data_IF_458396643054
#
_entry.id   IF_458396643054
#
_cell.length_a   1.000
_cell.length_b   1.000
_cell.length_c   1.000
_cell.angle_alpha   90.00
_cell.angle_beta   90.00
_cell.angle_gamma   90.00
#
_symmetry.space_group_name_H-M   'P 1'
#
loop_
_entity.id
_entity.type
_entity.pdbx_description
1 polymer ?
#
# COMPACT_ATOMS: atom_id res chain seq x y z
N UNK A 1 3.67 2.28 19.94
CA UNK A 1 2.62 1.13 20.13
C UNK A 1 2.97 -0.31 19.48
N UNK A 2 2.84 -0.46 18.62
CA UNK A 2 3.27 -1.97 17.62
C UNK A 2 4.14 -2.90 18.60
N UNK A 3 5.13 -2.21 18.97
CA UNK A 3 6.21 -2.81 19.30
C UNK A 3 6.38 -3.25 20.78
N UNK A 4 5.08 -2.31 21.79
CA UNK A 4 4.84 -2.60 23.09
C UNK A 4 4.20 -3.65 23.22
N UNK A 5 3.18 -3.59 22.15
CA UNK A 5 1.68 -4.47 22.35
C UNK A 5 2.72 -5.92 21.83
N UNK A 6 3.80 -6.09 21.37
CA UNK A 6 4.27 -7.22 21.09
C UNK A 6 5.62 -7.76 21.85
N UNK A 7 6.06 -6.68 22.47
CA UNK A 7 6.68 -6.99 23.94
C UNK A 7 6.28 -7.50 25.02
N UNK A 8 5.11 -6.89 25.13
CA UNK A 8 3.93 -7.38 26.09
C UNK A 8 3.17 -8.81 25.65
N UNK A 9 3.56 -9.55 24.88
CA UNK A 9 2.90 -10.93 24.34
C UNK A 9 1.97 -10.59 23.97
N UNK A 10 1.06 -9.81 23.49
CA UNK A 10 0.23 -9.61 22.49
C UNK A 10 0.41 -9.75 21.41
N UNK A 11 -1.07 -10.45 20.48
CA UNK A 11 -1.09 -10.66 19.51
C UNK A 11 -1.71 -8.96 18.41
N UNK A 12 -1.63 -8.92 17.30
CA UNK A 12 -2.05 -7.12 16.78
C UNK A 12 -2.73 -7.63 15.39
N UNK A 13 -3.39 -6.49 15.60
CA UNK A 13 -4.12 -5.84 14.01
C UNK A 13 -4.45 -4.67 13.82
N UNK A 14 -3.41 -4.73 12.33
CA UNK A 14 -3.09 -3.25 11.60
C UNK A 14 -4.42 -3.23 11.09
N UNK A 15 -4.87 -2.05 11.30
CA UNK A 15 -6.34 -1.65 10.34
C UNK A 15 -5.75 -0.14 9.73
N UNK A 16 -5.41 -0.38 8.27
CA UNK A 16 -5.49 1.08 7.58
C UNK A 16 -5.75 0.64 5.91
N UNK A 17 -5.57 2.09 5.36
CA UNK A 17 -5.70 1.41 3.55
C UNK A 17 -3.97 1.12 3.71
N UNK A 18 -4.57 0.56 1.71
CA UNK A 18 -2.92 0.19 1.61
C UNK A 18 -1.91 1.08 1.08
N UNK A 19 -0.84 0.16 0.81
CA UNK A 19 0.70 1.23 1.34
C UNK A 19 0.53 2.22 2.29
N UNK A 20 0.29 2.16 3.21
CA UNK A 20 1.02 2.66 4.32
C UNK A 20 2.02 2.30 5.12
N UNK A 21 2.57 1.37 4.73
CA UNK A 21 3.92 0.95 5.00
C UNK A 21 4.03 0.14 6.29
N UNK A 22 2.68 -0.46 6.32
CA UNK A 22 2.59 -1.85 7.88
C UNK A 22 3.67 -3.17 7.84
N UNK A 23 3.97 -3.44 6.11
CA UNK A 23 4.81 -4.64 5.95
C UNK A 23 6.15 -4.32 6.13
N UNK A 24 6.25 -3.27 5.92
CA UNK A 24 8.27 -2.80 5.94
C UNK A 24 7.98 -2.21 7.48
N UNK A 25 7.44 -1.29 8.70
CA UNK A 25 7.49 -1.56 9.49
C UNK A 25 7.09 -2.90 10.43
N UNK A 26 7.19 -3.83 9.81
CA UNK A 26 6.46 -5.00 10.79
C UNK A 26 8.02 -5.97 10.74
N UNK A 27 8.58 -5.79 9.15
CA UNK A 27 9.73 -7.03 9.41
C UNK A 27 11.44 -5.64 9.79
N UNK A 28 11.20 -4.25 10.22
CA UNK A 28 12.20 -3.78 10.48
C UNK A 28 11.87 -3.91 11.93
N UNK A 29 10.50 -4.05 12.34
CA UNK A 29 10.07 -4.37 14.11
C UNK A 29 10.57 -5.83 14.38
N UNK A 30 10.52 -6.64 13.40
CA UNK A 30 11.10 -8.22 13.70
C UNK A 30 12.77 -8.19 13.70
N UNK A 31 13.39 -7.45 13.07
CA UNK A 31 15.10 -7.53 12.75
C UNK A 31 15.05 -6.31 14.11
N UNK A 32 14.75 -5.26 14.17
CA UNK A 32 15.44 -4.65 15.67
C UNK A 32 14.74 -5.72 16.73
N UNK A 33 14.14 -6.63 16.73
CA UNK A 33 13.61 -7.63 18.04
C UNK A 33 14.72 -8.92 18.52
N UNK A 34 15.79 -8.90 16.88
CA UNK A 34 16.20 -10.48 16.80
C UNK A 34 15.10 -11.73 16.57
N UNK A 35 13.79 -11.36 15.85
CA UNK A 35 13.02 -12.39 15.83
C UNK A 35 12.77 -12.47 14.08
N UNK A 36 12.60 -13.38 14.51
CA UNK A 36 12.20 -14.24 12.78
C UNK A 36 10.49 -13.72 12.14
N UNK A 37 10.81 -13.75 10.90
CA UNK A 37 9.13 -13.05 10.18
C UNK A 37 8.67 -14.45 8.91
N UNK A 38 7.96 -14.91 8.99
CA UNK A 38 7.31 -15.56 8.12
C UNK A 38 6.09 -14.46 7.21
N UNK A 39 5.53 -14.27 6.59
CA UNK A 39 4.43 -13.68 5.79
C UNK A 39 3.93 -14.85 5.09
N UNK A 40 2.89 -13.80 4.83
CA UNK A 40 1.09 -14.88 4.51
C UNK A 40 0.35 -13.67 4.12
N UNK A 41 0.16 -14.21 3.02
CA UNK A 41 -0.98 -13.27 2.31
C UNK A 41 -2.76 -14.49 2.31
N UNK A 42 -3.59 -13.41 2.69
CA UNK A 42 -4.74 -13.86 3.08
C UNK A 42 -5.55 -13.81 1.76
N UNK A 43 -6.02 -14.87 1.32
CA UNK A 43 -6.81 -15.10 0.09
C UNK A 43 -7.39 -16.39 0.45
N UNK A 44 -8.89 -16.15 -0.48
CA UNK A 44 -10.01 -16.99 -0.03
C UNK A 44 -9.64 -18.96 -0.49
N UNK A 45 -8.83 -18.77 -0.71
CA UNK A 45 -7.84 -20.30 -1.03
C UNK A 45 -6.86 -20.77 0.23
N UNK A 46 -6.81 -19.93 0.94
CA UNK A 46 -5.83 -19.99 2.25
C UNK A 46 -6.14 -21.11 3.36
N UNK A 47 -6.15 -22.66 2.54
CA UNK A 47 -6.46 -23.42 3.66
C UNK A 47 -5.93 -23.62 4.64
N UNK A 48 -6.74 -24.47 5.83
CA UNK A 48 -5.75 -24.82 7.24
C UNK A 48 -4.48 -25.35 6.72
N UNK A 49 -4.59 -25.97 6.05
CA UNK A 49 -3.32 -27.11 5.77
C UNK A 49 -2.18 -26.44 4.78
N UNK A 50 -2.60 -25.23 3.99
CA UNK A 50 -1.48 -24.51 3.66
C UNK A 50 -0.42 -23.76 4.91
N UNK A 51 -1.64 -23.27 6.01
CA UNK A 51 -0.99 -22.22 6.60
C UNK A 51 -0.49 -23.46 7.56
N UNK A 52 -0.75 -24.77 7.99
CA UNK A 52 -0.10 -25.11 8.97
C UNK A 52 1.25 -26.08 8.13
N UNK A 53 0.57 -27.01 7.28
CA UNK A 53 1.71 -27.80 6.55
C UNK A 53 0.82 -28.79 6.14
N UNK A 54 1.71 -30.37 5.45
CA UNK A 54 1.38 -30.93 5.34
C UNK A 54 2.37 -32.13 5.24
N UNK A 55 2.06 -33.41 4.77
CA UNK A 55 3.25 -34.23 5.17
C UNK A 55 3.20 -34.54 3.12
N UNK A 56 4.78 -34.67 3.18
CA UNK A 56 5.19 -34.62 1.19
C UNK A 56 3.90 -36.13 0.98
N UNK A 57 3.35 -36.32 -0.06
CA UNK A 57 3.01 -36.93 -0.74
C UNK A 57 3.52 -37.94 -1.31
N UNK A 58 4.22 -37.86 -1.78
CA UNK A 58 5.84 -38.66 -2.43
C UNK A 58 6.48 -39.67 -1.27
N UNK A 59 7.16 -38.51 -0.66
CA UNK A 59 8.02 -39.07 0.52
C UNK A 59 7.19 -39.86 1.17
N UNK A 60 5.96 -39.92 1.59
CA UNK A 60 4.73 -40.81 2.98
C UNK A 60 4.67 -42.22 1.52
N UNK A 61 5.06 -42.22 0.33
CA UNK A 61 4.80 -43.50 -0.24
C UNK A 61 5.92 -44.49 0.44
N UNK A 62 6.75 -44.13 0.62
CA UNK A 62 8.59 -44.51 0.61
C UNK A 62 8.53 -44.67 2.41
N UNK A 63 8.17 -43.79 2.92
CA UNK A 63 8.89 -43.74 4.10
C UNK A 63 7.42 -43.72 5.34
N UNK A 64 6.17 -44.06 4.55
CA UNK A 64 5.23 -43.88 5.64
C UNK A 64 4.80 -42.49 6.13
N UNK A 65 3.84 -42.42 7.11
CA UNK A 65 3.63 -40.92 7.97
C UNK A 65 5.04 -40.63 9.23
N UNK A 66 6.17 -40.19 9.54
CA UNK A 66 6.74 -40.10 9.95
C UNK A 66 6.74 -38.58 10.14
N UNK A 67 6.85 -37.79 11.53
CA UNK A 67 7.11 -36.86 11.51
C UNK A 67 8.38 -35.85 10.76
N UNK A 68 9.46 -36.42 10.42
CA UNK A 68 10.55 -35.99 9.30
C UNK A 68 9.80 -35.58 7.87
N UNK A 69 8.76 -35.78 7.38
CA UNK A 69 8.33 -36.35 6.47
C UNK A 69 7.08 -35.05 6.14
N UNK A 70 6.78 -34.34 7.25
CA UNK A 70 5.67 -33.23 7.69
C UNK A 70 6.60 -32.01 7.39
N UNK A 71 6.13 -30.92 5.79
CA UNK A 71 6.45 -30.41 5.52
C UNK A 71 5.50 -28.75 6.53
N UNK A 72 6.50 -28.47 6.88
CA UNK A 72 5.64 -27.28 8.20
C UNK A 72 4.95 -26.14 7.15
N UNK A 73 4.24 -25.56 7.28
CA UNK A 73 3.55 -24.86 6.89
C UNK A 73 3.98 -23.68 7.64
N UNK A 74 3.78 -22.11 7.21
CA UNK A 74 4.19 -20.65 7.79
C UNK A 74 3.83 -20.44 9.22
N UNK A 75 2.74 -20.90 9.61
CA UNK A 75 1.85 -20.89 10.97
C UNK A 75 3.08 -21.96 11.66
N UNK A 76 3.32 -23.12 11.46
CA UNK A 76 3.97 -23.93 12.44
C UNK A 76 5.52 -23.55 12.17
N UNK A 77 6.30 -23.29 11.22
CA UNK A 77 7.56 -22.49 11.26
C UNK A 77 7.57 -20.98 11.89
N UNK A 78 6.62 -20.49 12.10
CA UNK A 78 6.57 -18.95 12.97
C UNK A 78 6.20 -19.54 14.79
N UNK A 79 5.49 -20.82 14.72
CA UNK A 79 5.18 -21.43 16.30
C UNK A 79 6.37 -21.98 16.81
N UNK A 80 6.91 -22.85 16.21
CA UNK A 80 8.89 -23.20 16.31
C UNK A 80 9.69 -22.84 16.48
N UNK A 81 9.91 -21.52 15.74
CA UNK A 81 11.21 -20.58 16.07
C UNK A 81 10.38 -19.11 16.97
N UNK A 82 9.47 -19.34 17.03
CA UNK A 82 9.62 -17.99 18.26
C UNK A 82 9.24 -16.89 17.55
N UNK A 83 8.53 -16.58 15.81
CA UNK A 83 8.66 -15.75 14.93
C UNK A 83 7.55 -15.08 15.08
N UNK A 84 7.57 -13.79 13.95
CA UNK A 84 6.19 -12.97 13.83
C UNK A 84 5.92 -14.02 12.92
N UNK A 85 4.27 -13.98 12.86
CA UNK A 85 3.57 -14.43 11.67
C UNK A 85 2.89 -13.38 11.28
N UNK A 86 2.93 -12.91 10.25
CA UNK A 86 2.46 -11.50 9.29
C UNK A 86 1.37 -12.28 8.67
N UNK A 87 0.07 -12.03 9.03
CA UNK A 87 -1.20 -12.21 7.95
C UNK A 87 -1.80 -11.11 7.27
N UNK A 88 -1.24 -10.78 6.16
CA UNK A 88 -1.81 -9.61 5.43
C UNK A 88 -3.37 -9.95 4.84
N UNK A 89 -4.22 -8.87 4.75
CA UNK A 89 -5.55 -8.98 4.53
C UNK A 89 -6.53 -9.95 4.95
N UNK A 90 -6.28 -10.32 6.03
CA UNK A 90 -6.90 -11.13 7.31
C UNK A 90 -8.12 -11.01 6.84
N UNK A 91 -9.00 -10.21 6.18
CA UNK A 91 -10.68 -10.66 6.37
C UNK A 91 -10.61 -11.02 4.96
N UNK A 92 -9.93 -11.33 3.88
CA UNK A 92 -10.19 -12.31 2.65
C UNK A 92 -10.31 -14.36 3.13
N UNK A 93 -9.22 -14.11 4.65
CA UNK A 93 -9.32 -15.56 4.95
C UNK A 93 -10.13 -16.47 5.18
N UNK A 94 -10.75 -17.87 4.46
CA UNK A 94 -11.81 -18.45 5.16
C UNK A 94 -11.86 -18.71 6.51
N UNK A 95 -13.14 -18.46 7.25
CA UNK A 95 -13.71 -18.76 8.40
C UNK A 95 -12.84 -19.66 9.01
N UNK A 96 -12.79 -20.99 8.34
CA UNK A 96 -11.75 -22.30 8.69
C UNK A 96 -10.62 -22.34 9.06
N UNK A 97 -10.05 -21.30 8.21
CA UNK A 97 -8.53 -21.19 8.66
C UNK A 97 -8.32 -19.90 9.96
N UNK A 98 -9.18 -19.24 9.63
CA UNK A 98 -9.13 -18.48 10.60
C UNK A 98 -9.17 -18.90 12.29
N UNK A 99 -10.54 -20.11 12.67
CA UNK A 99 -10.82 -21.09 13.06
C UNK A 99 -9.16 -21.21 13.91
N UNK A 100 -8.59 -21.52 12.88
CA UNK A 100 -6.75 -22.46 13.58
C UNK A 100 -6.07 -21.39 14.22
N UNK A 101 -6.28 -20.31 13.24
CA UNK A 101 -5.23 -19.37 13.93
C UNK A 101 -5.91 -18.88 15.40
N UNK A 102 -7.28 -18.65 15.51
CA UNK A 102 -7.74 -18.34 16.85
C UNK A 102 -7.61 -19.59 18.01
N UNK A 103 -7.50 -20.73 17.74
CA UNK A 103 -6.81 -22.00 18.25
C UNK A 103 -5.44 -21.46 19.35
N UNK A 104 -4.34 -21.31 17.86
CA UNK A 104 -3.26 -20.74 18.30
C UNK A 104 -3.27 -19.83 19.12
N UNK A 105 -3.80 -18.78 18.97
CA UNK A 105 -3.72 -17.69 19.83
C UNK A 105 -4.24 -17.67 20.85
N UNK A 106 -5.41 -18.86 21.29
CA UNK A 106 -5.44 -19.03 22.76
C UNK A 106 -5.08 -20.15 23.54
N UNK A 107 -4.85 -21.25 22.74
CA UNK A 107 -4.09 -22.08 23.52
C UNK A 107 -2.74 -22.52 23.46
N UNK A 108 -2.28 -21.63 22.44
CA UNK A 108 -0.37 -21.54 22.14
C UNK A 108 -0.12 -22.87 22.01
N UNK A 109 -0.72 -23.90 21.31
CA UNK A 109 -0.41 -24.88 20.25
C UNK A 109 -1.14 -25.44 19.72
N UNK A 110 -1.08 -26.30 18.48
CA UNK A 110 -1.95 -26.97 18.04
C UNK A 110 -1.85 -28.27 17.74
N UNK A 111 -3.04 -29.42 17.65
CA UNK A 111 -3.53 -30.81 17.18
C UNK A 111 -3.05 -31.10 15.45
N UNK A 112 -1.80 -31.31 15.54
CA UNK A 112 -1.69 -31.79 13.96
C UNK A 112 -2.06 -33.67 13.70
N UNK A 113 -2.98 -33.81 12.99
CA UNK A 113 -2.72 -35.14 12.68
C UNK A 113 -1.53 -35.82 12.59
N UNK A 114 -1.76 -37.22 13.23
CA UNK A 114 -0.20 -37.97 12.77
C UNK A 114 1.20 -37.18 13.11
N UNK A 115 1.23 -36.06 13.28
CA UNK A 115 2.49 -35.09 14.14
C UNK A 115 2.30 -35.01 15.70
N UNK A 116 1.15 -35.16 15.59
CA UNK A 116 0.53 -34.80 17.40
C UNK A 116 0.66 -33.16 18.10
N UNK A 117 1.26 -32.98 19.24
CA UNK A 117 0.82 -31.62 19.39
C UNK A 117 2.13 -30.90 19.24
N UNK A 118 1.82 -29.38 18.73
CA UNK A 118 3.39 -28.57 18.20
C UNK A 118 2.81 -27.13 19.29
N UNK A 119 3.42 -26.80 20.31
CA UNK A 119 3.37 -25.73 21.08
C UNK A 119 4.36 -24.80 20.08
N UNK A 120 3.30 -23.59 20.43
CA UNK A 120 4.35 -22.59 20.10
C UNK A 120 5.17 -21.88 21.28
N UNK A 121 6.77 -21.42 20.26
CA UNK A 121 7.65 -20.88 21.38
C UNK A 121 6.87 -19.37 21.89
N UNK A 122 7.66 -19.12 23.47
CA UNK A 122 7.38 -17.90 23.65
C UNK A 122 7.81 -16.49 22.88
N UNK A 123 8.35 -16.40 22.17
CA UNK A 123 8.31 -15.70 21.18
C UNK A 123 7.00 -15.38 19.96
N UNK A 124 6.67 -16.55 19.52
CA UNK A 124 5.73 -16.26 18.46
C UNK A 124 4.65 -15.45 18.92
N UNK A 125 4.03 -14.35 18.16
CA UNK A 125 3.25 -13.35 17.79
C UNK A 125 2.38 -13.85 16.39
N UNK A 126 1.31 -13.38 16.69
CA UNK A 126 0.35 -13.20 15.30
C UNK A 126 0.78 -11.84 15.45
N UNK A 127 0.37 -10.83 14.11
CA UNK A 127 0.31 -9.67 13.29
C UNK A 127 -0.49 -9.83 12.12
N UNK A 128 -1.64 -9.60 12.27
CA UNK A 128 -2.31 -9.20 11.42
C UNK A 128 -2.63 -7.89 10.46
N UNK A 129 -3.06 -8.08 9.32
CA UNK A 129 -3.82 -6.36 8.60
C UNK A 129 -4.77 -6.78 7.66
N UNK A 130 -5.86 -5.64 7.85
CA UNK A 130 -6.51 -5.40 6.66
C UNK A 130 -6.70 -3.87 6.35
N UNK A 131 -7.50 -4.30 5.24
CA UNK A 131 -7.94 -2.45 4.90
C UNK A 131 -9.81 -2.85 5.30
N UNK A 132 -10.10 -2.16 6.39
CA UNK A 132 -11.05 -1.90 6.43
C UNK A 132 -12.40 -1.27 5.51
N UNK A 133 -11.65 -1.02 4.46
CA UNK A 133 -12.82 -0.27 3.63
C UNK A 133 -12.38 -1.31 1.89
N UNK A 134 -11.82 -2.45 1.81
CA UNK A 134 -11.87 -2.75 0.81
C UNK A 134 -13.27 -3.87 0.90
N UNK A 135 -14.47 -3.42 0.71
CA UNK A 135 -15.52 -4.35 0.58
C UNK A 135 -15.30 -5.68 -0.60
N UNK A 136 -14.74 -5.96 -1.54
CA UNK A 136 -15.32 -6.99 -2.32
C UNK A 136 -14.32 -8.23 -1.64
N UNK A 137 -15.15 -9.40 -1.74
CA UNK A 137 -14.63 -10.77 -1.35
C UNK A 137 -14.02 -10.50 0.11
N UNK A 138 -14.37 -9.71 0.99
CA UNK A 138 -13.54 -9.31 2.22
C UNK A 138 -15.06 -9.92 3.09
N UNK A 139 -15.01 -10.87 4.10
CA UNK A 139 -15.21 -11.20 5.55
C UNK A 139 -15.90 -10.37 6.60
N UNK A 140 -16.82 -10.06 7.09
CA UNK A 140 -16.53 -9.47 8.59
C UNK A 140 -15.37 -10.34 9.52
N UNK A 141 -14.17 -10.40 10.31
CA UNK A 141 -13.21 -10.69 11.35
C UNK A 141 -14.15 -10.99 12.16
N UNK A 142 -14.03 -12.41 12.36
CA UNK A 142 -15.56 -13.13 13.70
C UNK A 142 -15.06 -12.19 15.06
N UNK A 143 -15.37 -12.13 15.86
CA UNK A 143 -15.27 -11.82 17.16
C UNK A 143 -14.47 -12.71 17.92
N UNK A 144 -14.52 -13.77 17.63
CA UNK A 144 -13.02 -14.19 18.21
C UNK A 144 -12.11 -13.94 17.82
N UNK A 145 -11.52 -13.36 16.95
CA UNK A 145 -10.20 -12.81 16.53
C UNK A 145 -10.23 -11.67 17.23
N UNK A 146 -11.07 -10.59 17.21
CA UNK A 146 -11.24 -9.43 17.60
C UNK A 146 -10.77 -9.30 19.50
N UNK A 147 -11.38 -10.41 19.83
CA UNK A 147 -10.91 -10.56 21.39
C UNK A 147 -9.51 -10.70 21.49
N UNK A 148 -8.84 -11.69 21.01
CA UNK A 148 -7.39 -12.20 20.91
C UNK A 148 -6.74 -11.14 20.42
N UNK A 149 -6.63 -9.95 19.83
CA UNK A 149 -5.60 -9.62 19.04
C UNK A 149 -6.37 -7.57 20.56
N UNK A 150 -4.74 -7.18 19.75
CA UNK A 150 -4.50 -5.41 20.03
C UNK A 150 -4.65 -4.72 18.85
N UNK A 151 -5.64 -3.89 18.82
CA UNK A 151 -6.33 -3.13 17.60
C UNK A 151 -5.37 -2.06 17.41
N UNK A 152 -4.86 -1.91 16.27
CA UNK A 152 -4.07 -0.53 16.12
C UNK A 152 -4.30 -0.03 14.73
N UNK A 153 -4.81 1.26 14.40
CA UNK A 153 -5.38 1.99 13.22
C UNK A 153 -4.47 2.62 12.91
N UNK A 154 -4.17 2.67 11.53
CA UNK A 154 -3.07 3.66 10.49
C UNK A 154 -3.61 4.24 9.59
N UNK A 155 -2.86 5.47 9.19
CA UNK A 155 -3.75 6.08 8.51
C UNK A 155 -2.32 6.45 7.20
N UNK A 156 -2.66 7.54 6.53
CA UNK A 156 -1.36 7.59 5.60
C UNK A 156 -0.62 8.82 6.41
N UNK A 157 0.97 8.36 6.08
CA UNK A 157 1.31 8.99 6.14
C UNK A 157 1.44 10.94 6.51
N UNK A 158 2.25 11.98 7.17
CA UNK A 158 2.59 12.96 6.99
C UNK A 158 2.49 13.50 5.12
N UNK A 159 2.10 14.89 4.99
CA UNK A 159 3.15 15.10 3.53
C UNK A 159 4.77 14.86 3.70
N UNK A 160 5.09 15.81 4.43
CA UNK A 160 6.46 15.16 4.40
C UNK A 160 7.11 13.77 4.16
N UNK A 161 6.45 13.35 5.49
CA UNK A 161 6.92 11.61 5.26
C UNK A 161 6.63 11.21 3.87
N UNK A 162 5.69 11.73 3.21
CA UNK A 162 5.34 10.82 1.99
C UNK A 162 6.63 11.46 1.05
N UNK A 163 7.14 12.84 1.34
CA UNK A 163 7.83 13.07 0.31
C UNK A 163 8.91 12.67 0.34
N UNK A 164 9.67 12.47 1.64
CA UNK A 164 11.18 11.73 2.37
C UNK A 164 10.77 10.16 1.39
N UNK A 165 9.53 9.71 1.62
CA UNK A 165 9.43 7.98 0.99
C UNK A 165 9.73 8.00 -0.30
N UNK A 166 8.75 9.31 -1.01
CA UNK A 166 9.20 9.05 -2.68
C UNK A 166 10.43 9.22 -3.20
N UNK A 167 11.18 10.26 -2.67
CA UNK A 167 12.49 10.26 -2.83
C UNK A 167 13.41 9.42 -2.30
N UNK A 168 13.71 9.09 -1.06
CA UNK A 168 13.97 7.82 -0.92
C UNK A 168 14.06 6.39 -2.03
N UNK A 169 12.53 5.89 -2.15
CA UNK A 169 12.17 4.88 -3.51
C UNK A 169 12.73 5.16 -4.89
N UNK A 170 12.34 6.06 -5.19
CA UNK A 170 12.81 6.96 -6.82
C UNK A 170 13.97 6.98 -6.74
N UNK A 171 15.54 7.33 -6.05
CA UNK A 171 16.22 7.53 -5.50
C UNK A 171 16.96 9.20 -6.42
N UNK A 172 15.79 9.63 -6.03
CA UNK A 172 15.68 11.44 -6.89
C UNK A 172 15.73 11.37 -8.48
N UNK A 173 15.15 10.24 -8.57
CA UNK A 173 15.20 10.32 -10.22
C UNK A 173 14.18 11.26 -11.10
N UNK A 174 15.37 11.95 -11.99
CA UNK A 174 14.73 13.44 -12.59
C UNK A 174 14.54 14.58 -11.96
N UNK A 175 14.27 15.77 -12.47
CA UNK A 175 14.09 17.09 -12.12
C UNK A 175 12.85 17.21 -11.78
N UNK A 176 11.62 15.90 -11.16
CA UNK A 176 10.25 16.28 -10.71
C UNK A 176 10.13 16.94 -9.37
N UNK A 177 9.09 17.64 -9.14
CA UNK A 177 8.82 18.50 -8.13
C UNK A 177 8.17 17.60 -6.92
N UNK A 178 8.73 16.89 -6.28
CA UNK A 178 8.04 15.62 -5.42
C UNK A 178 7.08 16.45 -4.62
N UNK A 179 6.68 17.12 -3.97
CA UNK A 179 6.10 17.86 -2.95
C UNK A 179 4.99 17.75 -3.96
N UNK A 180 5.12 18.41 -5.22
CA UNK A 180 3.70 18.87 -6.08
C UNK A 180 2.72 17.73 -6.36
N UNK A 181 3.65 16.29 -6.61
CA UNK A 181 3.17 15.10 -6.82
C UNK A 181 2.58 14.74 -5.76
N UNK A 182 3.10 14.37 -4.58
CA UNK A 182 2.35 14.17 -3.48
C UNK A 182 1.59 14.56 -3.34
N UNK A 183 1.08 16.04 -3.00
CA UNK A 183 0.00 16.93 -2.57
C UNK A 183 -0.74 16.32 -3.93
N UNK A 184 -0.46 16.12 -5.39
CA UNK A 184 -1.85 15.91 -6.02
C UNK A 184 -2.39 14.58 -5.94
N UNK A 185 -1.23 13.52 -5.54
CA UNK A 185 -1.72 12.07 -5.21
C UNK A 185 -2.57 12.52 -3.91
N UNK A 186 -2.23 13.13 -2.69
CA UNK A 186 -2.95 13.25 -1.49
C UNK A 186 -4.09 13.98 -1.61
N UNK A 187 -4.92 14.92 -2.89
CA UNK A 187 -5.66 15.52 -3.10
C UNK A 187 -7.04 14.78 -3.79
N UNK A 188 -5.75 13.28 -4.15
CA UNK A 188 -7.23 11.99 -4.89
C UNK A 188 -8.09 11.50 -3.85
N UNK A 189 -7.64 11.55 -2.17
CA UNK A 189 -7.96 11.16 -1.63
C UNK A 189 -9.19 11.55 -0.94
N UNK A 190 -9.27 13.14 -1.36
CA UNK A 190 -9.94 14.21 -0.63
C UNK A 190 -10.63 14.55 -1.78
N UNK A 191 -10.79 14.11 -2.77
CA UNK A 191 -11.87 14.42 -3.92
C UNK A 191 -13.56 14.24 -3.98
N UNK A 192 -14.26 15.01 -3.93
CA UNK A 192 -15.65 14.98 -3.93
C UNK A 192 -15.76 13.47 -4.37
N UNK A 193 -15.81 13.36 -5.75
CA UNK A 193 -15.88 12.47 -6.95
C UNK A 193 -15.57 11.17 -6.42
N UNK A 194 -14.24 11.11 -6.01
CA UNK A 194 -13.32 9.81 -5.49
C UNK A 194 -14.17 8.91 -4.36
N UNK A 195 -14.63 7.45 -4.41
CA UNK A 195 -14.74 6.93 -2.69
C UNK A 195 -12.82 6.34 -2.74
N UNK A 196 -12.09 6.04 -3.03
CA UNK A 196 -10.90 5.95 -2.58
C UNK A 196 -9.81 6.80 -3.30
N UNK A 197 -9.01 7.42 -2.82
CA UNK A 197 -7.80 7.62 -3.61
C UNK A 197 -6.95 7.03 -3.85
N UNK A 198 -5.46 7.66 -4.10
CA UNK A 198 -4.34 6.99 -4.34
C UNK A 198 -3.31 6.71 -3.13
N UNK A 199 -2.41 5.71 -2.57
CA UNK A 199 -1.31 5.77 -1.51
C UNK A 199 -0.02 6.57 -2.01
N UNK A 200 0.83 6.83 -1.25
CA UNK A 200 2.05 7.14 -1.43
C UNK A 200 2.92 5.97 -2.93
N UNK A 201 2.32 4.89 -2.93
CA UNK A 201 2.94 4.29 -3.91
C UNK A 201 2.27 5.10 -5.69
N UNK A 202 1.30 5.38 -5.90
CA UNK A 202 1.03 6.08 -6.49
C UNK A 202 1.91 7.32 -7.19
N UNK A 203 2.64 7.93 -6.16
CA UNK A 203 3.21 8.85 -6.44
C UNK A 203 4.81 8.46 -6.66
N UNK A 204 5.27 7.16 -6.23
CA UNK A 204 6.57 6.83 -6.44
C UNK A 204 6.20 6.64 -7.67
N UNK A 205 5.48 5.46 -8.47
CA UNK A 205 5.34 5.03 -9.76
C UNK A 205 4.84 6.10 -11.11
N UNK A 206 4.24 7.32 -10.46
CA UNK A 206 4.57 8.83 -11.10
C UNK A 206 5.40 9.76 -11.54
N UNK A 207 6.48 9.65 -10.49
CA UNK A 207 7.83 9.89 -10.30
C UNK A 207 8.44 9.39 -11.63
N UNK A 208 8.59 8.10 -11.15
CA UNK A 208 9.76 7.24 -11.93
C UNK A 208 9.04 6.77 -13.55
N UNK A 209 7.39 7.00 -13.79
CA UNK A 209 6.99 7.15 -15.44
C UNK A 209 7.64 8.50 -15.70
N UNK A 210 7.42 9.38 -15.03
CA UNK A 210 7.46 10.58 -15.57
C UNK A 210 9.33 10.69 -15.82
N UNK A 211 10.54 10.72 -15.31
CA UNK A 211 11.75 10.55 -15.45
C UNK A 211 12.10 9.41 -16.76
N UNK A 212 11.37 8.50 -16.79
CA UNK A 212 11.11 7.65 -18.03
C UNK A 212 10.65 8.28 -19.32
N UNK A 213 9.57 9.35 -19.42
CA UNK A 213 9.06 9.56 -20.12
C UNK A 213 9.78 10.99 -20.87
N UNK A 214 10.35 11.72 -19.61
CA UNK A 214 11.01 12.62 -19.93
C UNK A 214 12.02 12.20 -20.96
N UNK A 215 13.51 11.18 -20.51
CA UNK A 215 14.10 10.39 -21.05
C UNK A 215 14.19 9.64 -22.59
N UNK A 216 12.94 9.75 -23.06
CA UNK A 216 12.12 8.70 -24.03
C UNK A 216 12.10 10.24 -24.48
N UNK A 217 11.16 10.84 -24.80
CA UNK A 217 10.52 12.34 -25.60
C UNK A 217 10.95 13.09 -25.24
N UNK A 218 11.96 13.69 -24.73
CA UNK A 218 12.72 14.87 -24.07
C UNK A 218 11.50 15.49 -23.12
N UNK A 219 11.56 16.88 -22.76
CA UNK A 219 11.73 17.86 -21.93
C UNK A 219 11.55 17.94 -20.66
N UNK A 220 10.72 18.12 -19.86
CA UNK A 220 10.97 18.25 -18.34
C UNK A 220 9.78 18.23 -17.40
N UNK A 221 9.14 17.81 -16.01
CA UNK A 221 8.57 18.13 -15.06
C UNK A 221 7.64 16.67 -14.95
N UNK A 222 6.34 16.83 -15.26
CA UNK A 222 5.76 15.63 -14.79
C UNK A 222 4.59 15.76 -16.08
N UNK A 223 5.04 14.70 -16.80
CA UNK A 223 3.94 14.74 -18.00
C UNK A 223 2.61 14.12 -17.58
N UNK A 224 1.66 14.80 -18.02
CA UNK A 224 0.43 14.23 -17.85
C UNK A 224 -0.32 12.47 -18.00
N UNK A 225 0.24 12.02 -19.28
CA UNK A 225 0.51 10.56 -19.64
C UNK A 225 1.22 9.95 -18.19
N UNK A 226 2.07 10.55 -17.19
CA UNK A 226 2.89 9.46 -16.43
C UNK A 226 1.83 9.52 -15.08
N UNK A 227 0.92 10.95 -14.47
CA UNK A 227 -0.55 10.59 -13.79
C UNK A 227 -1.38 9.69 -14.18
N UNK A 228 -1.64 9.72 -15.63
CA UNK A 228 -2.85 8.87 -16.11
C UNK A 228 -2.27 7.10 -15.63
N UNK A 229 -1.04 7.10 -16.40
CA UNK A 229 -0.72 5.35 -16.08
C UNK A 229 -0.67 5.28 -14.63
N UNK A 230 -0.24 5.93 -13.91
CA UNK A 230 0.22 5.69 -12.44
C UNK A 230 -0.83 5.65 -11.78
N UNK A 231 -2.23 6.43 -11.86
CA UNK A 231 -2.96 6.77 -10.94
C UNK A 231 -4.61 6.20 -11.31
N UNK A 232 -4.42 6.36 -12.82
CA UNK A 232 -6.40 5.01 -13.53
C UNK A 232 -6.91 4.27 -12.64
N UNK A 233 -6.11 3.04 -12.32
CA UNK A 233 -5.78 2.18 -12.09
C UNK A 233 -6.17 2.38 -10.15
N UNK A 234 -5.72 3.16 -9.48
CA UNK A 234 -5.60 2.96 -8.23
C UNK A 234 -6.68 3.74 -7.81
N UNK A 235 -7.56 4.82 -8.42
CA UNK A 235 -8.44 5.89 -7.48
C UNK A 235 -10.24 4.79 -8.35
N UNK A 236 -10.73 4.70 -7.26
CA UNK A 236 -12.13 4.34 -7.47
C UNK A 236 -13.41 5.58 -7.57
N UNK A 237 -13.91 5.83 -8.33
CA UNK A 237 -14.88 7.05 -9.01
C UNK A 237 -15.92 6.29 -7.89
N UNK A 238 -16.97 7.71 -7.48
CA UNK A 238 -18.51 7.33 -6.38
C UNK A 238 -19.16 6.86 -7.60
N UNK A 239 -19.82 5.87 -7.26
CA UNK A 239 -21.25 5.54 -7.87
C UNK A 239 -22.00 6.98 -8.10
N UNK A 240 -22.67 7.07 -9.30
CA UNK A 240 -23.29 8.43 -9.63
C UNK A 240 -22.54 9.28 -9.99
N UNK A 241 -21.02 9.21 -9.66
CA UNK A 241 -20.57 10.60 -11.19
C UNK A 241 -20.23 10.12 -12.16
N UNK A 242 -20.75 11.03 -12.70
CA UNK A 242 -20.80 11.25 -14.49
C UNK A 242 -19.29 11.43 -14.87
N UNK A 243 -18.39 11.45 -13.73
CA UNK A 243 -16.86 11.38 -14.36
C UNK A 243 -16.03 10.44 -14.53
N UNK A 244 -15.13 10.08 -15.19
CA UNK A 244 -14.00 9.11 -15.05
C UNK A 244 -12.98 9.87 -14.35
N UNK A 245 -12.15 8.69 -14.14
CA UNK A 245 -11.24 8.62 -13.57
C UNK A 245 -9.79 9.74 -14.14
N UNK A 246 -10.42 9.36 -15.59
CA UNK A 246 -8.85 9.92 -16.62
C UNK A 246 -8.77 11.59 -16.14
N UNK A 247 -10.37 11.73 -16.09
CA UNK A 247 -10.69 13.43 -15.82
C UNK A 247 -10.63 13.86 -14.96
N UNK A 248 -10.59 13.14 -13.72
CA UNK A 248 -10.47 14.13 -12.65
C UNK A 248 -9.25 13.75 -12.04
N UNK A 249 -8.26 13.13 -12.74
CA UNK A 249 -6.62 13.13 -12.43
C UNK A 249 -6.15 14.34 -13.68
N UNK A 250 -6.79 14.28 -14.36
CA UNK A 250 -6.34 15.56 -15.55
C UNK A 250 -6.52 16.98 -14.98
N UNK A 251 -7.77 17.26 -14.06
CA UNK A 251 -7.78 18.19 -13.38
C UNK A 251 -6.97 18.62 -12.15
N UNK A 252 -6.66 17.15 -11.66
CA UNK A 252 -5.63 17.30 -10.33
C UNK A 252 -4.45 17.71 -10.72
N UNK A 253 -4.15 16.85 -12.22
CA UNK A 253 -2.40 17.19 -12.87
C UNK A 253 -2.56 18.73 -12.83
N UNK A 254 -3.87 19.50 -13.95
CA UNK A 254 -4.22 20.77 -14.03
C UNK A 254 -3.78 21.83 -13.02
N UNK A 255 -4.02 21.07 -11.65
CA UNK A 255 -3.91 22.25 -10.75
C UNK A 255 -2.64 21.85 -9.93
N UNK A 256 -2.08 21.09 -10.35
CA UNK A 256 -0.72 21.07 -9.29
C UNK A 256 0.54 20.74 -10.14
N UNK A 257 0.71 20.04 -11.00
CA UNK A 257 1.48 19.74 -12.13
C UNK A 257 1.76 20.65 -13.17
N UNK A 258 0.56 20.84 -13.45
CA UNK A 258 0.71 21.43 -15.31
C UNK A 258 1.83 23.32 -14.70
N UNK A 259 2.47 23.35 -16.14
CA UNK A 259 3.62 24.69 -16.24
C UNK A 259 2.54 25.51 -15.95
N UNK A 260 3.37 26.83 -14.94
CA UNK A 260 2.15 27.65 -15.21
C UNK A 260 2.85 28.43 -16.50
N UNK A 261 1.19 29.19 -16.71
CA UNK A 261 1.16 29.58 -17.96
C UNK A 261 1.81 31.32 -17.94
N UNK A 262 2.97 30.93 -18.59
CA UNK A 262 3.37 32.38 -19.05
C UNK A 262 2.16 33.59 -19.35
N UNK A 263 1.81 33.82 -18.56
CA UNK A 263 1.11 35.16 -18.72
C UNK A 263 1.48 36.25 -20.09
N UNK A 264 1.52 35.65 -21.10
CA UNK A 264 1.62 36.51 -22.39
C UNK A 264 0.65 37.91 -22.04
N UNK A 265 1.22 38.72 -21.56
CA UNK A 265 1.05 40.18 -21.56
C UNK A 265 0.95 40.36 -23.65
N UNK A 266 0.06 40.19 -23.37
CA UNK A 266 -0.81 41.22 -24.64
C UNK A 266 -0.22 42.73 -24.35
N UNK A 267 1.11 42.92 -24.76
CA UNK A 267 1.18 44.56 -25.14
C UNK A 267 0.22 44.98 -26.36
N UNK A 268 -0.54 45.41 -26.27
CA UNK A 268 -1.29 46.32 -26.76
C UNK A 268 -0.72 47.29 -27.34
N UNK A 269 -0.09 47.18 -28.27
CA UNK A 269 0.47 48.52 -28.99
C UNK A 269 -0.10 49.23 -29.06
N UNK A 270 -0.61 50.40 -28.69
CA UNK A 270 -1.15 51.95 -29.08
C UNK A 270 -0.98 52.59 -30.17
N UNK A 271 -1.80 52.39 -31.55
CA UNK A 271 -1.90 52.92 -32.69
C UNK A 271 -2.05 54.27 -32.10
N UNK A 272 -1.14 55.23 -31.79
CA UNK A 272 -1.41 56.68 -31.47
C UNK A 272 -0.47 57.34 -32.39
N UNK A 273 -1.88 58.47 -33.19
CA UNK A 273 -1.41 59.83 -33.40
C UNK A 273 -0.39 59.77 -34.67
N UNK A 274 -1.06 59.85 -36.23
CA UNK A 274 -0.63 60.42 -37.63
C UNK A 274 -1.34 62.17 -36.87
N UNK A 275 -0.12 62.63 -36.42
CA UNK A 275 -0.54 64.37 -36.62
C UNK A 275 -0.07 64.95 -38.26
N UNK A 276 -0.99 64.93 -38.90
CA UNK A 276 -0.47 66.11 -39.89
C UNK A 276 -0.03 67.69 -39.78
N UNK A 277 1.42 67.91 -40.24
CA UNK A 277 0.92 69.59 -40.62
C UNK A 277 1.18 70.06 -42.22
N UNK A 278 0.99 70.41 -42.88
CA UNK A 278 1.00 71.33 -43.79
C UNK A 278 1.88 72.43 -43.27
N UNK A 279 2.60 72.14 -44.41
CA UNK A 279 3.67 73.85 -44.47
C UNK A 279 4.07 74.21 -46.31
N UNK A 280 3.16 74.95 -46.84
CA UNK A 280 3.78 75.26 -48.37
C UNK A 280 4.93 75.95 -48.22
N UNK A 281 5.20 76.61 -49.58
CA UNK A 281 6.55 76.44 -49.95
C UNK A 281 6.82 78.30 -49.71
N UNK A 282 8.08 78.57 -50.03
CA UNK A 282 8.30 79.42 -50.86
C UNK A 282 9.80 79.99 -51.15
N UNK A 283 10.11 80.44 -52.20
CA UNK A 283 11.46 81.21 -52.45
C UNK A 283 11.89 80.12 -53.70
#
# INVERSE_FOLDING_TARGET
MVLAALRSGRHVLLEGPPGTGKSTLLRNLADGMGAGFEFVEGTAELTPARLVGHFDPATVLTEGYAPEVFVDGPLLRAMRSGALLYVEEINRVPEETLNTLVTVMSEREIVVPRLGRVAAEPGFRLVAAMNPFDAVGTGRISGAVMDRVCRLTFGYQSAEEEVDIVARETGGAGDVPLAAVVEMVRATREHPDLRSGSSVRGAIDMVLVAAELVSIRGGGGVPLDAALVALSGRVRVREGSARTAEEIITELWERHLAPAETSRTSGEGDPGKVNGRTARPAG
#
